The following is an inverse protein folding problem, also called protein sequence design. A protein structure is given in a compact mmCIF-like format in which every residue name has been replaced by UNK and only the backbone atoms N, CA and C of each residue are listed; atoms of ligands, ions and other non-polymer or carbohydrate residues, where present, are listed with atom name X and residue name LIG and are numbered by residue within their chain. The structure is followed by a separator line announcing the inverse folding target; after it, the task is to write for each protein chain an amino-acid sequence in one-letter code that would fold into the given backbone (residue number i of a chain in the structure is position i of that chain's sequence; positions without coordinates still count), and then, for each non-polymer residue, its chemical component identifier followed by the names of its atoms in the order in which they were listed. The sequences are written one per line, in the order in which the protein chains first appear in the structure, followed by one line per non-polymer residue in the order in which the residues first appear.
data_IF_501297135115
#
_entry.id   IF_501297135115
#
_cell.length_a   1.000
_cell.length_b   1.000
_cell.length_c   1.000
_cell.angle_alpha   90.00
_cell.angle_beta   90.00
_cell.angle_gamma   90.00
#
_symmetry.space_group_name_H-M   'P 1'
#
loop_
_entity.id
_entity.type
_entity.pdbx_description
1 polymer ?
#
# COMPACT_ATOMS: atom_id res chain seq x y z
N UNK A 1 14.51 -83.18 -8.51
CA UNK A 1 13.17 -82.07 -8.65
C UNK A 1 13.17 -81.46 -7.92
N UNK A 2 13.17 -79.97 -7.69
CA UNK A 2 13.87 -78.87 -8.76
C UNK A 2 14.55 -78.11 -8.01
N UNK A 3 15.51 -77.66 -8.09
CA UNK A 3 16.52 -76.51 -7.15
C UNK A 3 15.84 -74.86 -8.09
N UNK A 4 14.62 -74.13 -7.51
CA UNK A 4 14.81 -72.79 -7.75
C UNK A 4 16.00 -72.26 -7.30
N UNK A 5 16.35 -71.67 -8.96
CA UNK A 5 17.67 -70.70 -8.92
C UNK A 5 17.10 -69.67 -8.10
N UNK A 6 17.98 -68.58 -7.69
CA UNK A 6 17.75 -67.48 -7.20
C UNK A 6 17.82 -66.58 -8.51
N UNK A 7 16.95 -65.83 -8.95
CA UNK A 7 17.28 -64.79 -9.50
C UNK A 7 17.25 -63.96 -9.46
N UNK A 8 18.65 -63.37 -9.76
CA UNK A 8 20.10 -62.70 -9.31
C UNK A 8 19.41 -61.40 -10.56
N UNK A 9 18.54 -60.71 -9.46
CA UNK A 9 18.16 -59.48 -10.03
C UNK A 9 19.59 -58.54 -10.66
N UNK A 10 19.42 -58.62 -11.77
CA UNK A 10 21.09 -57.34 -12.01
C UNK A 10 20.18 -56.35 -11.73
N UNK A 11 20.58 -55.62 -10.65
CA UNK A 11 20.90 -54.28 -10.76
C UNK A 11 21.47 -53.72 -12.07
N UNK A 12 20.11 -52.87 -12.73
CA UNK A 12 20.08 -52.16 -13.34
C UNK A 12 21.21 -50.75 -12.75
N UNK A 13 22.29 -50.86 -12.81
CA UNK A 13 23.08 -49.86 -12.60
C UNK A 13 22.15 -48.40 -13.15
N UNK A 14 22.11 -47.89 -12.08
CA UNK A 14 21.24 -46.44 -11.91
C UNK A 14 22.20 -45.59 -12.54
N UNK A 15 22.84 -45.48 -13.42
CA UNK A 15 23.74 -44.71 -14.38
C UNK A 15 23.19 -42.99 -14.53
N UNK A 16 23.44 -42.64 -13.58
CA UNK A 16 22.91 -41.31 -13.86
C UNK A 16 21.89 -40.18 -13.49
N UNK A 17 21.37 -40.93 -12.02
CA UNK A 17 20.60 -39.94 -11.14
C UNK A 17 21.55 -39.12 -10.96
N UNK A 18 21.08 -37.66 -10.80
CA UNK A 18 21.85 -36.16 -10.29
C UNK A 18 21.87 -36.80 -8.71
N UNK A 19 23.26 -36.05 -7.92
CA UNK A 19 22.93 -36.42 -6.55
C UNK A 19 22.62 -35.77 -5.26
N UNK A 20 21.65 -35.17 -6.37
CA UNK A 20 20.17 -34.29 -5.64
C UNK A 20 18.71 -35.01 -5.81
N UNK A 21 18.66 -36.14 -6.55
CA UNK A 21 17.54 -36.82 -7.27
C UNK A 21 16.65 -37.54 -5.94
N UNK A 22 15.92 -36.78 -5.80
CA UNK A 22 14.65 -37.27 -4.19
C UNK A 22 13.66 -37.97 -4.86
N UNK A 23 12.90 -39.28 -4.88
CA UNK A 23 12.14 -39.96 -5.72
C UNK A 23 10.93 -39.13 -5.00
N UNK A 24 10.01 -39.10 -5.89
CA UNK A 24 8.04 -38.23 -5.83
C UNK A 24 7.52 -38.95 -4.57
N UNK A 25 6.89 -38.37 -3.70
CA UNK A 25 6.90 -38.86 -2.27
C UNK A 25 5.53 -37.78 -2.15
N UNK A 26 4.58 -38.06 -0.96
CA UNK A 26 3.98 -37.09 -0.40
C UNK A 26 4.78 -35.88 0.40
N UNK A 27 5.90 -36.06 0.52
CA UNK A 27 7.02 -34.97 1.58
C UNK A 27 8.21 -34.72 0.93
N UNK A 28 8.28 -35.22 -0.62
CA UNK A 28 9.72 -34.89 -1.70
C UNK A 28 9.35 -33.51 -2.49
N UNK A 29 8.65 -32.82 -2.37
CA UNK A 29 8.23 -31.79 -3.05
C UNK A 29 7.39 -30.77 -1.93
N UNK A 30 7.68 -29.47 -1.65
CA UNK A 30 6.77 -28.47 -1.07
C UNK A 30 5.81 -28.64 -1.12
N UNK A 31 4.38 -29.22 -0.33
CA UNK A 31 2.75 -28.50 -1.00
C UNK A 31 2.64 -27.82 -2.00
N UNK A 32 3.11 -26.69 -2.36
CA UNK A 32 2.89 -25.67 -3.31
C UNK A 32 3.50 -25.94 -4.35
N UNK A 33 3.42 -25.29 -5.72
CA UNK A 33 3.54 -25.41 -6.71
C UNK A 33 4.39 -24.25 -7.24
N UNK A 34 6.19 -25.26 -7.34
CA UNK A 34 6.90 -24.73 -7.90
C UNK A 34 6.47 -23.31 -9.39
N UNK A 35 7.08 -22.12 -9.28
CA UNK A 35 6.57 -21.03 -10.30
C UNK A 35 7.90 -20.41 -10.53
N UNK A 36 7.84 -20.57 -11.97
CA UNK A 36 8.97 -20.00 -12.59
C UNK A 36 8.56 -18.78 -12.47
N UNK A 37 9.78 -17.63 -12.85
CA UNK A 37 9.54 -15.97 -13.09
C UNK A 37 9.75 -16.12 -14.48
N UNK A 38 9.63 -15.06 -15.15
CA UNK A 38 9.62 -14.64 -16.70
C UNK A 38 11.38 -13.98 -16.34
N UNK A 39 11.52 -14.40 -17.43
CA UNK A 39 13.05 -13.64 -17.42
C UNK A 39 13.03 -12.22 -17.74
N UNK A 40 14.39 -11.47 -16.86
CA UNK A 40 14.22 -9.80 -16.47
C UNK A 40 14.08 -9.08 -18.02
N UNK A 41 14.25 -9.23 -18.82
CA UNK A 41 14.32 -8.63 -20.01
C UNK A 41 13.07 -8.25 -20.43
N UNK A 42 12.32 -9.58 -20.77
CA UNK A 42 10.92 -9.55 -21.30
C UNK A 42 10.18 -8.80 -20.24
N UNK A 43 10.23 -9.16 -19.20
CA UNK A 43 9.27 -8.18 -17.56
C UNK A 43 9.98 -6.62 -17.96
N UNK A 44 11.16 -6.55 -18.43
CA UNK A 44 11.20 -5.02 -18.32
C UNK A 44 10.71 -4.04 -19.38
N UNK A 45 10.58 -4.66 -20.73
CA UNK A 45 9.68 -4.74 -21.78
C UNK A 45 8.42 -4.24 -21.62
N UNK A 46 7.58 -5.36 -21.07
CA UNK A 46 6.69 -5.25 -20.83
C UNK A 46 5.78 -4.07 -19.84
N UNK A 47 6.77 -3.80 -18.97
CA UNK A 47 6.89 -2.44 -17.93
C UNK A 47 6.72 -1.41 -18.38
N UNK A 48 7.93 -1.28 -19.47
CA UNK A 48 7.73 0.18 -20.19
C UNK A 48 6.63 0.29 -20.90
N UNK A 49 5.84 -1.09 -21.82
CA UNK A 49 4.74 -0.44 -22.67
C UNK A 49 3.47 -0.33 -21.71
N UNK A 50 3.51 -1.24 -20.40
CA UNK A 50 2.13 -0.42 -19.49
C UNK A 50 2.73 0.82 -18.89
N UNK A 51 3.92 1.10 -18.87
CA UNK A 51 4.30 2.29 -18.65
C UNK A 51 3.25 3.53 -19.64
N UNK A 52 3.91 3.50 -20.55
CA UNK A 52 3.63 4.21 -21.73
C UNK A 52 1.54 4.27 -21.96
N UNK A 53 1.37 3.78 -22.04
CA UNK A 53 -0.19 3.19 -22.08
C UNK A 53 -0.62 3.50 -21.11
N UNK A 54 -0.73 3.71 -19.56
CA UNK A 54 -1.10 4.53 -18.38
C UNK A 54 -0.47 6.28 -18.88
N UNK A 55 0.22 6.52 -19.30
CA UNK A 55 1.28 7.73 -19.80
C UNK A 55 -0.28 8.45 -20.92
N UNK A 56 -0.71 7.59 -21.47
CA UNK A 56 -1.76 8.06 -22.47
C UNK A 56 -2.73 8.20 -22.54
N UNK A 57 -3.52 7.26 -21.34
CA UNK A 57 -4.34 7.39 -20.76
C UNK A 57 -4.69 8.85 -19.80
N UNK A 58 -3.43 8.96 -19.01
CA UNK A 58 -3.49 10.31 -18.18
C UNK A 58 -3.28 11.41 -19.14
N UNK A 59 -2.37 11.37 -20.35
CA UNK A 59 -2.68 12.24 -21.18
C UNK A 59 -4.00 12.46 -21.90
N UNK A 60 -4.73 11.75 -21.99
CA UNK A 60 -5.83 11.60 -23.07
C UNK A 60 -6.84 12.42 -21.97
N UNK A 61 -6.62 12.14 -20.23
CA UNK A 61 -7.81 12.35 -19.69
C UNK A 61 -9.03 11.72 -19.63
N UNK A 62 -8.91 10.26 -19.97
CA UNK A 62 -9.60 8.92 -19.93
C UNK A 62 -9.48 8.40 -18.54
N UNK A 63 -9.61 8.88 -17.27
CA UNK A 63 -10.11 8.80 -16.73
C UNK A 63 -11.18 9.38 -15.69
N UNK A 64 -11.99 8.41 -14.48
CA UNK A 64 -12.81 8.77 -13.55
C UNK A 64 -12.19 9.78 -12.58
N UNK A 65 -13.31 9.37 -11.54
CA UNK A 65 -12.92 10.24 -10.00
C UNK A 65 -11.84 9.28 -9.58
N UNK A 66 -10.67 9.98 -9.36
CA UNK A 66 -9.42 9.85 -8.57
C UNK A 66 -9.41 9.55 -7.11
N UNK A 67 -9.05 9.01 -6.74
CA UNK A 67 -8.56 9.10 -5.06
C UNK A 67 -7.43 8.55 -5.08
N UNK A 68 -6.76 9.59 -3.17
CA UNK A 68 -5.50 9.22 -2.63
C UNK A 68 -5.02 8.89 -1.63
N UNK A 69 -3.55 8.18 -1.72
CA UNK A 69 -3.79 8.07 0.17
C UNK A 69 -2.22 8.90 0.25
N UNK A 70 -2.64 9.77 1.34
CA UNK A 70 -1.60 11.66 1.58
C UNK A 70 -1.62 10.84 2.97
N UNK A 71 -0.25 11.37 3.18
CA UNK A 71 0.30 11.44 4.73
C UNK A 71 0.25 12.73 5.26
N UNK A 72 0.17 13.16 6.34
CA UNK A 72 -0.38 14.26 6.43
C UNK A 72 -1.08 14.57 8.16
N UNK A 73 0.10 15.21 9.43
CA UNK A 73 0.08 15.05 10.53
C UNK A 73 0.23 13.63 11.09
N UNK A 74 1.32 12.76 10.63
CA UNK A 74 1.64 11.78 10.83
C UNK A 74 0.80 10.46 11.03
N UNK A 75 -0.12 10.61 10.20
CA UNK A 75 -1.29 9.85 9.48
C UNK A 75 -1.28 9.69 8.01
N UNK A 76 -1.75 8.50 7.70
CA UNK A 76 -2.50 8.46 6.26
C UNK A 76 -4.15 8.39 6.15
N UNK A 77 -4.47 9.29 4.97
CA UNK A 77 -6.17 9.00 4.94
C UNK A 77 -6.06 9.23 3.57
N UNK A 78 -7.38 8.16 3.58
CA UNK A 78 -7.75 7.63 2.21
C UNK A 78 -8.68 9.23 1.64
N UNK A 79 -8.46 10.19 0.78
CA UNK A 79 -9.36 11.06 0.25
C UNK A 79 -9.31 10.85 -1.00
N UNK A 80 -10.51 11.27 -1.84
CA UNK A 80 -11.12 11.61 -2.72
C UNK A 80 -11.64 13.33 -2.94
N UNK A 81 -11.60 13.97 -4.30
CA UNK A 81 -12.21 15.20 -4.46
C UNK A 81 -14.05 15.71 -3.51
N UNK A 82 -13.42 16.57 -2.75
CA UNK A 82 -14.72 17.27 -2.09
C UNK A 82 -14.81 16.12 -0.78
N UNK A 83 -13.81 15.40 -0.56
CA UNK A 83 -13.88 14.81 0.63
C UNK A 83 -13.65 15.74 2.38
N UNK A 84 -13.95 15.48 3.67
CA UNK A 84 -13.98 16.19 4.92
C UNK A 84 -12.72 16.07 5.61
N UNK A 85 -11.99 15.86 5.85
CA UNK A 85 -10.57 14.88 6.89
C UNK A 85 -10.69 16.50 8.25
N UNK A 86 -10.51 15.36 9.65
CA UNK A 86 -10.50 16.00 10.47
C UNK A 86 -9.10 15.72 11.16
N UNK A 87 -8.67 16.85 11.22
CA UNK A 87 -7.31 16.40 11.77
C UNK A 87 -6.69 17.31 13.43
N UNK A 88 -5.96 16.23 13.79
CA UNK A 88 -6.12 16.54 15.24
C UNK A 88 -4.36 17.24 15.45
N UNK A 89 -4.88 18.82 15.77
CA UNK A 89 -3.57 19.86 16.14
C UNK A 89 -4.44 21.32 15.29
N UNK A 90 -3.58 21.97 15.82
CA UNK A 90 -3.52 22.75 14.38
C UNK A 90 -2.82 22.93 13.76
N UNK A 91 -3.03 23.47 12.14
CA UNK A 91 -2.37 23.64 10.97
C UNK A 91 -2.27 25.23 10.82
N UNK A 92 -0.74 25.62 10.62
CA UNK A 92 -0.63 26.89 10.46
C UNK A 92 -0.46 27.95 9.62
N UNK A 93 -1.93 27.22 8.96
CA UNK A 93 -2.57 28.14 8.28
C UNK A 93 -3.92 28.79 8.35
N UNK A 94 -4.34 29.87 7.63
CA UNK A 94 -6.15 29.98 8.15
C UNK A 94 -7.10 29.54 7.47
N UNK A 95 -7.70 30.04 8.36
CA UNK A 95 -9.65 29.36 7.43
C UNK A 95 -9.76 30.17 6.40
N UNK A 96 -9.93 29.06 5.39
CA UNK A 96 -10.36 29.90 3.80
C UNK A 96 -8.86 29.27 3.19
N UNK A 97 -7.19 29.38 3.50
CA UNK A 97 -6.18 29.15 2.84
C UNK A 97 -6.37 28.06 2.03
N UNK A 98 -5.63 27.65 1.27
CA UNK A 98 -5.27 26.90 0.01
C UNK A 98 -3.99 25.76 0.28
N UNK A 99 -3.83 24.83 0.62
CA UNK A 99 -2.93 23.88 1.34
C UNK A 99 -2.18 22.84 -0.01
N UNK A 100 -0.85 22.80 -0.45
CA UNK A 100 -0.90 21.91 -1.14
C UNK A 100 -0.20 20.42 -0.48
N UNK A 101 -0.98 19.57 -0.41
CA UNK A 101 -0.69 17.85 0.12
C UNK A 101 0.45 17.56 -0.63
N UNK A 102 1.93 17.63 0.01
CA UNK A 102 2.87 17.06 -0.81
C UNK A 102 3.03 15.52 -0.66
N UNK A 103 3.14 14.99 0.52
CA UNK A 103 3.12 13.43 0.85
C UNK A 103 2.06 12.57 0.52
N UNK A 104 2.21 11.94 -0.68
CA UNK A 104 1.10 11.39 -1.12
C UNK A 104 1.81 9.97 -1.68
N UNK A 105 1.41 9.29 -1.26
CA UNK A 105 1.99 7.93 -1.69
C UNK A 105 1.49 6.99 -2.60
N UNK A 106 -0.38 7.30 -3.10
CA UNK A 106 -0.94 6.30 -3.60
C UNK A 106 -2.03 7.59 -4.77
N UNK A 107 -2.32 7.41 -5.77
CA UNK A 107 -3.04 7.79 -6.18
C UNK A 107 -3.99 6.57 -7.12
N UNK A 108 -5.11 6.79 -7.00
CA UNK A 108 -5.75 5.40 -7.96
C UNK A 108 -7.35 6.35 -8.74
N UNK A 109 -7.13 5.59 -9.98
CA UNK A 109 -8.56 5.26 -10.68
C UNK A 109 -9.11 4.20 -10.65
N UNK A 110 -10.45 4.44 -11.76
CA UNK A 110 -11.04 2.89 -12.21
C UNK A 110 -10.32 1.71 -12.35
N UNK A 111 -9.31 2.36 -13.80
CA UNK A 111 -8.80 1.23 -14.03
C UNK A 111 -6.95 1.49 -14.38
N UNK A 112 -6.22 2.02 -13.04
CA UNK A 112 -4.81 2.35 -12.87
C UNK A 112 -4.83 2.81 -11.73
N UNK A 113 -3.39 2.35 -11.03
CA UNK A 113 -3.43 2.79 -9.64
C UNK A 113 -1.68 3.05 -9.60
N UNK A 114 -1.20 4.32 -8.84
CA UNK A 114 0.24 4.88 -9.31
C UNK A 114 0.50 4.58 -7.49
N UNK A 115 1.71 3.87 -7.45
CA UNK A 115 2.15 3.45 -6.09
C UNK A 115 3.49 4.32 -6.25
N UNK A 116 3.66 4.69 -4.92
CA UNK A 116 4.67 5.51 -4.43
C UNK A 116 6.11 4.25 -3.86
N UNK A 117 7.07 5.08 -3.95
CA UNK A 117 8.33 4.20 -3.32
C UNK A 117 9.17 5.10 -2.48
N UNK A 118 8.35 5.21 -0.96
CA UNK A 118 7.49 5.36 -0.68
C UNK A 118 6.48 6.22 -1.15
N UNK A 119 6.87 7.50 -1.73
CA UNK A 119 6.22 8.73 -2.06
C UNK A 119 5.96 8.80 -3.43
N UNK A 120 4.95 9.26 -4.15
CA UNK A 120 4.70 9.91 -5.43
C UNK A 120 5.61 10.93 -6.07
N UNK A 121 5.81 11.43 -7.03
CA UNK A 121 6.95 12.42 -7.40
C UNK A 121 6.14 13.90 -7.12
N UNK A 122 6.36 14.87 -7.07
CA UNK A 122 5.76 16.38 -6.48
C UNK A 122 4.85 16.29 -7.78
N UNK A 123 5.98 16.38 -8.64
CA UNK A 123 5.10 16.82 -10.52
C UNK A 123 3.95 15.71 -11.32
N UNK A 124 4.24 14.91 -10.39
CA UNK A 124 3.27 13.77 -10.66
C UNK A 124 1.86 14.04 -10.75
N UNK A 125 2.30 14.17 -8.77
CA UNK A 125 0.98 14.44 -8.45
C UNK A 125 0.50 15.89 -7.53
N UNK A 126 -1.16 16.40 -7.51
CA UNK A 126 -0.96 17.62 -7.17
C UNK A 126 -2.00 17.32 -6.15
N UNK A 127 -2.04 17.38 -4.82
CA UNK A 127 -3.16 17.63 -3.99
C UNK A 127 -3.74 18.68 -3.24
N UNK A 128 -4.18 19.54 -3.45
CA UNK A 128 -4.90 20.70 -2.84
C UNK A 128 -6.32 20.81 -2.07
N UNK A 129 -5.84 21.33 -0.77
CA UNK A 129 -6.94 20.95 0.48
C UNK A 129 -7.29 22.40 0.61
N UNK A 130 -8.34 22.62 1.07
CA UNK A 130 -8.29 24.20 2.40
C UNK A 130 -8.93 24.09 3.20
N UNK A 131 -8.67 24.44 4.50
CA UNK A 131 -8.75 24.68 5.89
C UNK A 131 -10.03 25.52 5.64
N UNK A 132 -11.14 24.68 6.36
CA UNK A 132 -12.20 24.92 6.53
C UNK A 132 -12.80 25.56 7.64
N UNK A 133 -12.24 24.94 9.13
CA UNK A 133 -12.87 25.36 10.15
C UNK A 133 -12.00 25.06 11.19
N UNK A 134 -11.19 25.41 12.20
CA UNK A 134 -10.88 25.29 13.78
C UNK A 134 -11.47 25.46 14.36
N UNK A 135 -11.77 24.04 15.20
CA UNK A 135 -12.61 23.64 16.43
C UNK A 135 -11.87 22.93 17.82
N UNK A 136 -12.38 23.13 18.46
CA UNK A 136 -11.93 22.11 19.47
C UNK A 136 -12.99 21.05 19.72
N UNK A 137 -12.18 19.98 20.10
CA UNK A 137 -12.59 18.48 20.52
C UNK A 137 -13.79 18.41 21.52
N UNK A 138 -14.77 17.70 21.71
CA UNK A 138 -15.62 17.41 22.62
C UNK A 138 -14.66 17.39 23.72
N UNK A 139 -15.28 17.46 25.49
CA UNK A 139 -14.26 17.32 26.24
C UNK A 139 -13.71 16.08 26.51
N UNK A 140 -12.67 15.21 26.71
CA UNK A 140 -12.44 14.13 27.11
C UNK A 140 -12.09 13.67 28.44
N UNK A 141 -12.60 13.35 28.89
CA UNK A 141 -12.76 13.14 31.11
C UNK A 141 -12.29 11.75 30.77
N UNK A 142 -10.77 12.08 31.67
CA UNK A 142 -9.99 10.53 31.99
C UNK A 142 -9.92 10.93 33.05
N UNK A 143 -10.63 9.81 33.94
CA UNK A 143 -10.67 9.48 35.34
C UNK A 143 -9.48 8.26 36.15
N UNK A 144 -8.71 8.34 36.70
CA UNK A 144 -7.88 7.29 37.16
C UNK A 144 -7.94 7.46 38.81
N UNK A 145 -8.68 5.87 38.75
CA UNK A 145 -8.93 5.80 40.15
C UNK A 145 -7.61 4.64 40.77
N UNK A 146 -7.53 4.64 41.91
CA UNK A 146 -7.10 3.42 42.57
C UNK A 146 -7.59 3.05 43.95
N UNK A 147 -7.94 1.72 44.38
CA UNK A 147 -8.64 1.36 45.00
C UNK A 147 -7.84 1.31 46.28
N UNK A 148 -8.49 1.60 47.46
CA UNK A 148 -7.72 2.09 49.01
C UNK A 148 -6.42 2.72 49.36
N UNK A 149 -6.29 3.09 47.93
CA UNK A 149 -5.07 4.28 48.19
C UNK A 149 -5.29 5.67 48.37
N UNK A 150 -6.74 6.14 48.60
CA UNK A 150 -7.08 7.33 48.23
C UNK A 150 -6.62 8.24 46.97
N UNK A 151 -6.78 7.44 46.35
CA UNK A 151 -5.99 8.10 44.72
C UNK A 151 -7.26 8.16 43.63
N UNK A 152 -7.82 9.28 43.55
CA UNK A 152 -8.94 9.88 42.34
C UNK A 152 -8.55 10.94 41.40
N UNK A 153 -8.08 10.59 40.28
CA UNK A 153 -7.87 12.17 39.66
C UNK A 153 -8.98 12.10 38.03
N UNK A 154 -9.51 13.50 38.21
CA UNK A 154 -10.14 13.46 36.88
C UNK A 154 -10.10 14.75 36.35
N UNK A 155 -9.13 14.67 34.94
CA UNK A 155 -8.47 15.53 34.15
C UNK A 155 -9.05 15.61 33.00
N UNK A 156 -9.92 16.88 32.66
CA UNK A 156 -10.89 16.95 31.51
C UNK A 156 -9.62 17.53 29.98
N UNK A 157 -9.48 17.29 29.42
CA UNK A 157 -8.69 17.58 28.09
C UNK A 157 -9.85 17.62 26.96
N UNK A 158 -9.50 18.67 27.01
CA UNK A 158 -9.80 19.45 25.22
C UNK A 158 -8.62 19.33 23.98
N UNK A 159 -8.44 19.21 22.82
CA UNK A 159 -7.81 19.29 21.79
C UNK A 159 -7.91 20.37 20.57
N UNK A 160 -7.39 21.03 20.74
CA UNK A 160 -7.57 21.62 19.00
C UNK A 160 -7.79 21.43 17.85
N UNK A 161 -8.76 21.31 17.05
CA UNK A 161 -8.39 19.92 15.80
C UNK A 161 -9.29 20.73 14.49
N UNK A 162 -8.93 20.87 13.40
CA UNK A 162 -9.19 21.15 11.99
C UNK A 162 -9.40 20.46 11.03
N UNK A 163 -10.32 21.51 10.58
CA UNK A 163 -11.33 20.21 9.31
C UNK A 163 -10.71 20.82 8.00
N UNK A 164 -9.71 20.11 7.20
CA UNK A 164 -9.40 20.72 6.02
C UNK A 164 -10.68 19.69 4.99
N UNK A 165 -10.84 20.56 3.58
CA UNK A 165 -11.64 19.83 2.47
C UNK A 165 -10.73 19.47 1.31
N UNK A 166 -10.87 18.49 1.15
CA UNK A 166 -9.84 18.43 -0.54
C UNK A 166 -10.77 18.77 -1.56
N UNK A 167 -10.07 19.76 -2.55
CA UNK A 167 -10.57 20.81 -3.74
C UNK A 167 -10.40 19.78 -4.36
N UNK A 168 -9.41 19.14 -5.04
CA UNK A 168 -8.56 18.50 -6.39
C UNK A 168 -7.67 17.53 -6.05
N UNK A 169 -7.64 16.44 -6.70
CA UNK A 169 -5.88 15.41 -7.06
C UNK A 169 -6.28 15.32 -8.79
N UNK A 170 -4.95 16.34 -8.76
CA UNK A 170 -5.05 16.23 -10.14
C UNK A 170 -3.57 15.56 -10.67
N UNK A 171 -3.63 14.93 -11.49
CA UNK A 171 -1.88 13.81 -11.97
C UNK A 171 -2.21 14.42 -13.25
N UNK A 172 -0.07 14.20 -13.56
CA UNK A 172 0.36 15.23 -15.10
C UNK A 172 0.78 13.78 -15.34
N UNK A 173 0.89 13.99 -17.23
CA UNK A 173 1.37 12.70 -17.99
C UNK A 173 2.90 13.13 -17.52
N UNK A 174 3.50 12.26 -16.90
CA UNK A 174 5.08 12.37 -16.76
C UNK A 174 5.56 10.85 -16.28
N UNK A 175 5.11 9.87 -16.66
CA UNK A 175 5.34 8.51 -16.36
C UNK A 175 6.53 8.16 -17.44
N UNK A 176 7.72 8.25 -16.87
CA UNK A 176 9.05 7.44 -17.94
C UNK A 176 8.92 6.09 -17.92
#
# INVERSE_FOLDING_TARGET
MLFRSPVRCQSSQISSLQPNFVPKTSLSEPPWQEVKLPDPTEEAECHRELCKNVNNLIATGHFGRLFAVVFFASKQFKVTNEDLILINGEVGAECGERLRLEKVLLVGSDNFTLLGKPLLGKDLVKVEATVIEKTESYPKISMKFWKRHRFQRKKISIKPQTILRINTIDIAPVLS
#
